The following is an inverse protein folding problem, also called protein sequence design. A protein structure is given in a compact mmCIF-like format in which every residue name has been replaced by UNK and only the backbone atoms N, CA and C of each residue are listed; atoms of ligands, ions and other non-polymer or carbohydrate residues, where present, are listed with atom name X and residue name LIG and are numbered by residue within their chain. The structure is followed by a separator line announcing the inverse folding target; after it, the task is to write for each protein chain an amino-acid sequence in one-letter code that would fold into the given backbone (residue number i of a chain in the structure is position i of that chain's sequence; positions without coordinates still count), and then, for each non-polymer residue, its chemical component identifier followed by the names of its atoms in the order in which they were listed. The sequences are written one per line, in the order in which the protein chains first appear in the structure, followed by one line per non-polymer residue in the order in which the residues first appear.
data_IF_866984203956
#
_entry.id   IF_866984203956
#
_cell.length_a   1.000
_cell.length_b   1.000
_cell.length_c   1.000
_cell.angle_alpha   90.00
_cell.angle_beta   90.00
_cell.angle_gamma   90.00
#
_symmetry.space_group_name_H-M   'P 1'
#
loop_
_entity.id
_entity.type
_entity.pdbx_description
1 polymer ?
#
# COMPACT_ATOMS: atom_id res chain seq x y z
N UNK A 1 -9.25 -27.55 -0.52
CA UNK A 1 -8.59 -27.61 0.64
C UNK A 1 -7.35 -27.29 0.32
N UNK A 2 -6.70 -26.74 1.23
CA UNK A 2 -5.14 -26.33 1.11
C UNK A 2 -4.08 -27.91 0.73
N UNK A 3 -3.47 -27.92 0.68
CA UNK A 3 -2.60 -29.36 0.02
C UNK A 3 -1.52 -29.29 -0.46
N UNK A 4 -0.40 -29.51 0.63
CA UNK A 4 1.11 -29.57 0.53
C UNK A 4 1.93 -30.20 -1.45
N UNK A 5 0.61 -31.10 -1.49
CA UNK A 5 1.01 -31.56 -3.02
C UNK A 5 0.83 -30.45 -4.08
N UNK A 6 -0.05 -29.82 -3.75
CA UNK A 6 -0.64 -28.84 -5.23
C UNK A 6 0.07 -27.49 -4.76
N UNK A 7 0.24 -27.06 -6.49
CA UNK A 7 1.17 -25.66 -6.94
C UNK A 7 -0.38 -24.37 -6.73
N UNK A 8 -0.09 -24.02 -6.43
CA UNK A 8 -0.82 -22.83 -6.13
C UNK A 8 -0.22 -21.60 -6.70
N UNK A 9 -0.75 -20.48 -7.34
CA UNK A 9 -0.08 -18.96 -7.94
C UNK A 9 -0.13 -18.06 -6.58
N UNK A 10 0.86 -17.50 -6.53
CA UNK A 10 1.70 -16.85 -5.82
C UNK A 10 0.78 -15.79 -5.29
N UNK A 11 0.06 -15.38 -4.16
CA UNK A 11 -0.98 -14.63 -3.46
C UNK A 11 -0.24 -12.98 -3.57
N UNK A 12 1.73 -12.76 -3.96
CA UNK A 12 2.04 -11.53 -3.09
C UNK A 12 2.37 -10.95 -5.01
N UNK A 13 3.11 -12.08 -5.92
CA UNK A 13 3.67 -11.34 -6.90
C UNK A 13 2.23 -11.71 -8.01
N UNK A 14 1.23 -12.71 -7.76
CA UNK A 14 0.54 -13.02 -9.29
C UNK A 14 0.81 -14.16 -10.31
N UNK A 15 2.35 -13.95 -10.21
CA UNK A 15 2.91 -14.89 -11.65
C UNK A 15 3.16 -15.77 -11.35
N UNK A 16 4.18 -15.93 -10.09
CA UNK A 16 4.86 -17.04 -9.74
C UNK A 16 3.93 -17.91 -9.07
N UNK A 17 4.02 -19.13 -9.06
CA UNK A 17 3.47 -21.03 -8.44
C UNK A 17 4.63 -20.67 -6.76
N UNK A 18 3.73 -21.14 -6.16
CA UNK A 18 3.97 -21.73 -4.62
C UNK A 18 4.46 -23.04 -4.63
N UNK A 19 5.05 -23.54 -4.10
CA UNK A 19 5.44 -24.70 -3.87
C UNK A 19 5.73 -25.05 -2.27
N UNK A 20 5.41 -26.44 -1.98
CA UNK A 20 5.08 -27.08 -0.27
C UNK A 20 6.91 -27.20 -0.28
N UNK A 21 7.57 -26.72 0.70
CA UNK A 21 8.73 -27.10 1.23
C UNK A 21 8.31 -28.40 1.82
N UNK A 22 9.48 -29.77 1.32
CA UNK A 22 8.81 -31.26 1.73
C UNK A 22 9.31 -31.08 3.57
N UNK A 23 9.94 -30.40 4.32
CA UNK A 23 10.71 -30.38 5.49
C UNK A 23 9.49 -29.68 6.34
N UNK A 24 8.82 -28.63 6.36
CA UNK A 24 7.67 -27.78 7.01
C UNK A 24 6.37 -27.28 6.08
N UNK A 25 5.50 -27.34 7.00
CA UNK A 25 4.27 -26.25 6.58
C UNK A 25 4.50 -25.31 6.23
N UNK A 26 5.44 -25.19 5.00
CA UNK A 26 5.71 -24.08 4.30
C UNK A 26 5.88 -23.82 2.78
N UNK A 27 5.57 -22.59 2.02
CA UNK A 27 5.40 -22.89 0.46
C UNK A 27 6.63 -21.70 0.43
N UNK A 28 7.50 -21.76 -0.80
CA UNK A 28 8.24 -20.86 -1.43
C UNK A 28 7.45 -20.28 -2.95
N UNK A 29 7.81 -19.26 -3.08
CA UNK A 29 7.58 -18.68 -4.72
C UNK A 29 8.30 -19.27 -5.52
N UNK A 30 7.97 -19.88 -6.68
CA UNK A 30 9.36 -19.64 -7.77
C UNK A 30 9.97 -18.65 -8.23
N UNK A 31 9.19 -17.68 -8.20
CA UNK A 31 9.62 -16.49 -9.12
C UNK A 31 10.18 -15.17 -8.27
N UNK A 32 9.23 -14.94 -6.84
CA UNK A 32 9.62 -13.84 -5.67
C UNK A 32 10.33 -14.46 -4.70
N UNK A 33 10.77 -15.71 -4.60
CA UNK A 33 11.70 -15.96 -3.81
C UNK A 33 11.01 -15.71 -2.20
N UNK A 34 9.85 -15.57 -2.25
CA UNK A 34 9.90 -15.73 -0.58
C UNK A 34 9.44 -17.07 0.01
N UNK A 35 9.53 -17.21 1.04
CA UNK A 35 8.72 -18.31 2.32
C UNK A 35 7.63 -17.49 2.69
N UNK A 36 6.35 -18.67 2.43
CA UNK A 36 5.34 -18.41 3.49
C UNK A 36 5.29 -19.28 4.67
N UNK A 37 4.54 -18.91 5.69
CA UNK A 37 4.64 -20.22 6.15
C UNK A 37 3.31 -20.30 6.37
N UNK A 38 2.42 -22.23 6.15
CA UNK A 38 0.89 -22.39 5.76
C UNK A 38 0.18 -23.19 7.35
N UNK A 39 -0.15 -22.56 7.40
CA UNK A 39 -1.09 -22.97 8.76
C UNK A 39 -2.64 -23.55 8.23
N UNK A 40 -2.00 -25.30 8.19
CA UNK A 40 -3.12 -25.90 7.49
C UNK A 40 -4.84 -25.80 8.26
N UNK A 41 -4.83 -26.29 9.57
CA UNK A 41 -5.46 -25.83 10.49
C UNK A 41 -6.61 -25.00 10.08
N UNK A 42 -6.15 -23.48 9.62
CA UNK A 42 -6.80 -22.60 9.44
C UNK A 42 -6.82 -22.20 8.60
N UNK A 43 -6.23 -22.63 7.55
CA UNK A 43 -6.26 -22.96 5.74
C UNK A 43 -5.76 -21.12 5.70
N UNK A 44 -4.88 -20.33 6.46
CA UNK A 44 -4.09 -19.77 6.40
C UNK A 44 -2.90 -19.75 5.70
N UNK A 45 -2.38 -18.92 4.94
CA UNK A 45 -0.54 -18.50 4.49
C UNK A 45 -0.13 -17.25 4.88
N UNK A 46 0.84 -17.32 5.49
CA UNK A 46 1.47 -16.13 6.32
C UNK A 46 2.71 -15.91 5.86
N UNK A 47 2.92 -14.60 5.62
CA UNK A 47 4.51 -14.36 5.03
C UNK A 47 5.46 -14.40 5.83
N UNK A 48 6.42 -15.44 5.72
CA UNK A 48 7.16 -15.62 7.15
C UNK A 48 8.38 -14.64 7.07
N UNK A 49 8.91 -14.27 5.77
CA UNK A 49 9.92 -13.16 5.82
C UNK A 49 9.61 -11.80 6.06
N UNK A 50 8.66 -11.34 6.52
CA UNK A 50 7.74 -10.40 6.76
C UNK A 50 7.87 -9.81 8.74
N UNK A 51 8.16 -8.68 8.77
CA UNK A 51 8.27 -8.08 10.09
C UNK A 51 6.11 -7.81 10.15
N UNK A 52 5.93 -7.52 9.10
CA UNK A 52 4.56 -7.52 9.05
C UNK A 52 3.49 -8.58 8.55
N UNK A 53 2.50 -9.04 9.41
CA UNK A 53 2.23 -10.69 9.54
C UNK A 53 0.91 -10.57 8.10
N UNK A 54 1.46 -10.41 7.32
CA UNK A 54 0.59 -10.42 5.53
C UNK A 54 0.67 -11.55 5.74
N UNK A 55 -1.23 -12.27 5.83
CA UNK A 55 -2.00 -13.02 5.77
C UNK A 55 -2.60 -13.00 5.09
N UNK A 56 -3.37 -14.35 4.26
CA UNK A 56 -3.70 -14.71 3.22
C UNK A 56 -4.84 -15.95 3.70
N UNK A 57 -6.11 -16.23 3.48
CA UNK A 57 -6.92 -17.40 3.54
C UNK A 57 -8.05 -17.60 2.48
N UNK A 58 -7.39 -18.89 2.04
CA UNK A 58 -8.13 -19.61 1.08
C UNK A 58 -9.25 -20.25 0.47
N UNK A 59 -10.08 -19.81 -0.14
CA UNK A 59 -11.42 -20.14 0.16
C UNK A 59 -12.00 -21.53 -0.78
N UNK A 60 -10.52 -21.82 -1.46
CA UNK A 60 -10.86 -23.28 -2.64
C UNK A 60 -10.56 -23.02 -3.58
N UNK A 61 -10.91 -21.47 -4.33
CA UNK A 61 -10.43 -20.84 -5.57
C UNK A 61 -9.61 -19.92 -6.10
N UNK A 62 -9.23 -18.94 -4.59
CA UNK A 62 -8.84 -17.62 -4.77
C UNK A 62 -8.29 -17.46 -3.45
N UNK A 63 -7.18 -16.57 -3.80
CA UNK A 63 -6.68 -15.87 -2.09
C UNK A 63 -7.28 -14.79 -1.51
N UNK A 64 -7.96 -14.85 -0.75
CA UNK A 64 -8.22 -13.39 -0.14
C UNK A 64 -7.96 -12.77 1.18
N UNK A 65 -7.30 -11.90 0.83
CA UNK A 65 -6.40 -11.29 1.60
C UNK A 65 -6.74 -11.07 3.20
N UNK A 66 -6.10 -11.54 4.44
CA UNK A 66 -6.68 -11.11 5.47
C UNK A 66 -6.92 -9.91 5.99
N UNK A 67 -5.65 -9.00 5.91
CA UNK A 67 -5.69 -7.47 6.02
C UNK A 67 -6.94 -6.49 5.06
N UNK A 68 -6.91 -7.21 4.12
CA UNK A 68 -7.78 -6.07 3.58
C UNK A 68 -9.49 -6.54 4.38
N UNK A 69 -10.09 -7.83 5.08
CA UNK A 69 -11.20 -8.08 5.85
C UNK A 69 -10.89 -7.28 7.27
N UNK A 70 -9.46 -6.92 7.71
CA UNK A 70 -9.61 -6.26 8.56
C UNK A 70 -9.84 -4.51 8.89
N UNK A 71 -9.56 -4.05 7.32
CA UNK A 71 -8.95 -2.84 7.22
C UNK A 71 -10.38 -2.30 6.89
N UNK A 72 -11.94 -2.58 6.89
CA UNK A 72 -12.95 -1.83 7.44
C UNK A 72 -12.75 -1.01 8.19
N UNK A 73 -12.13 -0.67 9.63
CA UNK A 73 -11.92 -0.08 10.40
C UNK A 73 -11.01 1.20 10.27
N UNK A 74 -9.69 0.38 10.25
CA UNK A 74 -8.36 1.12 9.83
C UNK A 74 -8.34 2.11 8.33
N UNK A 75 -9.93 2.07 7.64
CA UNK A 75 -9.66 2.85 6.28
C UNK A 75 -10.15 4.02 6.34
N UNK A 76 -11.30 3.86 7.42
CA UNK A 76 -12.17 5.23 8.49
C UNK A 76 -11.33 6.25 8.89
N UNK A 77 -10.50 5.71 9.87
CA UNK A 77 -9.45 6.40 10.28
C UNK A 77 -8.80 7.07 9.50
N UNK A 78 -8.38 6.60 8.19
CA UNK A 78 -6.57 7.33 7.25
C UNK A 78 -8.24 8.18 6.36
N UNK A 79 -9.47 7.95 6.30
CA UNK A 79 -10.32 9.14 5.57
C UNK A 79 -9.80 10.17 6.99
N UNK A 80 -10.64 9.85 8.35
CA UNK A 80 -10.43 10.95 8.76
C UNK A 80 -9.68 11.69 8.96
N UNK A 81 -8.08 11.20 9.05
CA UNK A 81 -7.01 11.90 8.72
C UNK A 81 -6.59 12.39 7.61
N UNK A 82 -6.60 12.04 6.67
CA UNK A 82 -5.92 11.97 5.40
C UNK A 82 -7.27 13.73 4.64
N UNK A 83 -8.40 13.40 4.83
CA UNK A 83 -9.35 14.88 4.26
C UNK A 83 -8.77 15.85 5.01
N UNK A 84 -8.44 16.07 6.53
CA UNK A 84 -8.12 17.22 7.13
C UNK A 84 -7.08 17.65 7.00
N UNK A 85 -5.79 16.60 6.89
CA UNK A 85 -4.84 17.21 6.37
C UNK A 85 -4.37 17.62 5.12
N UNK A 86 -5.50 17.71 3.97
CA UNK A 86 -5.31 18.06 2.55
C UNK A 86 -6.22 19.57 2.43
N UNK A 87 -7.52 19.88 3.39
CA UNK A 87 -8.23 21.05 3.46
C UNK A 87 -7.70 21.78 4.09
N UNK A 88 -7.70 21.69 5.24
CA UNK A 88 -7.43 22.47 6.74
C UNK A 88 -6.10 23.35 6.00
N UNK A 89 -4.99 23.21 5.75
CA UNK A 89 -3.88 23.84 5.51
C UNK A 89 -4.51 24.94 4.05
N UNK A 90 -4.88 24.39 3.05
CA UNK A 90 -5.16 25.50 1.73
C UNK A 90 -6.87 26.17 2.24
N UNK A 91 -7.12 25.47 3.20
CA UNK A 91 -8.68 26.31 3.63
C UNK A 91 -8.12 27.52 4.51
N UNK A 92 -6.95 27.45 5.50
CA UNK A 92 -6.36 28.30 6.49
C UNK A 92 -5.88 29.45 5.60
N UNK A 93 -4.89 29.42 4.59
CA UNK A 93 -4.39 30.19 3.73
C UNK A 93 -5.27 31.28 2.44
N UNK A 94 -6.56 30.32 2.08
CA UNK A 94 -7.08 31.23 1.32
C UNK A 94 -8.37 31.85 2.19
N UNK A 95 -8.88 31.50 3.22
CA UNK A 95 -9.32 32.45 4.56
C UNK A 95 -8.74 33.54 4.50
N UNK A 96 -7.45 33.27 5.29
CA UNK A 96 -6.39 34.58 5.25
C UNK A 96 -6.60 35.09 4.14
N UNK A 97 -5.88 34.90 2.66
CA UNK A 97 -6.18 35.90 1.54
C UNK A 97 -7.41 36.57 1.77
N UNK A 98 -8.63 36.07 1.94
CA UNK A 98 -10.17 36.55 1.53
C UNK A 98 -10.37 37.75 2.84
N UNK A 99 -9.76 37.29 3.86
CA UNK A 99 -10.04 38.26 5.03
C UNK A 99 -9.18 39.15 4.50
N UNK A 100 -7.95 39.21 4.36
CA UNK A 100 -6.75 40.26 4.08
C UNK A 100 -6.77 40.70 2.82
N UNK A 101 -7.13 41.09 1.82
CA UNK A 101 -7.45 40.78 0.50
C UNK A 101 -5.64 41.50 0.08
N UNK A 102 -4.71 41.26 -0.67
CA UNK A 102 -3.41 41.95 -1.10
C UNK A 102 -3.91 42.92 -2.29
N UNK A 103 -3.08 43.74 -1.50
CA UNK A 103 -3.21 45.27 -2.93
C UNK A 103 -2.74 44.36 -4.27
N UNK A 104 -3.60 44.68 -5.15
CA UNK A 104 -3.74 44.39 -6.31
C UNK A 104 -2.08 45.02 -6.83
N UNK A 105 -1.69 46.26 -7.08
CA UNK A 105 -0.53 46.92 -7.41
C UNK A 105 0.54 46.77 -6.64
N UNK A 106 0.50 45.78 -6.08
CA UNK A 106 1.61 45.28 -5.20
C UNK A 106 2.13 43.95 -5.43
N UNK A 107 3.67 43.78 -6.23
CA UNK A 107 4.61 42.93 -6.89
C UNK A 107 3.94 41.56 -6.01
N UNK A 108 3.82 41.83 -4.69
CA UNK A 108 3.36 40.12 -4.23
C UNK A 108 1.98 39.71 -3.84
N UNK A 109 1.24 40.59 -4.73
CA UNK A 109 -0.38 39.91 -4.88
C UNK A 109 -0.27 38.71 -5.25
N UNK A 110 0.18 37.78 -5.86
CA UNK A 110 0.32 36.21 -6.66
C UNK A 110 0.58 35.23 -4.93
N UNK A 111 1.14 35.80 -4.53
CA UNK A 111 1.95 35.05 -3.44
C UNK A 111 1.15 34.25 -2.71
N UNK A 112 -0.43 34.97 -2.55
CA UNK A 112 -0.97 33.74 -1.48
C UNK A 112 -1.80 32.72 -2.20
N UNK A 113 -2.17 33.22 -3.64
CA UNK A 113 -2.54 32.23 -4.97
C UNK A 113 -1.69 30.88 -5.36
N UNK A 114 -0.41 30.96 -4.98
CA UNK A 114 0.97 30.06 -5.29
C UNK A 114 0.39 29.48 -3.85
N UNK A 115 1.17 29.88 -3.22
CA UNK A 115 1.08 29.42 -1.93
C UNK A 115 -0.31 28.50 -1.24
N UNK A 116 -1.25 28.73 -1.64
CA UNK A 116 -2.71 28.14 -1.11
C UNK A 116 -2.75 26.74 -2.53
N UNK A 117 -2.08 27.11 -3.65
CA UNK A 117 -2.04 25.96 -4.46
C UNK A 117 -0.71 24.77 -3.93
N UNK A 118 -0.13 25.21 -4.02
CA UNK A 118 1.24 24.64 -3.57
C UNK A 118 1.01 24.20 -2.42
N UNK A 119 0.14 24.40 -1.37
CA UNK A 119 0.26 23.67 0.14
C UNK A 119 -0.65 22.74 -0.23
N UNK A 120 -2.09 22.66 -1.18
CA UNK A 120 -2.74 21.86 -1.91
C UNK A 120 -2.22 21.09 -2.54
N UNK A 121 -1.12 20.71 -3.20
CA UNK A 121 -0.83 20.07 -3.98
C UNK A 121 0.30 19.15 -2.75
N UNK A 122 1.42 19.89 -2.07
CA UNK A 122 2.08 19.06 -1.14
C UNK A 122 1.40 17.94 -0.04
N UNK A 123 0.01 18.27 0.50
CA UNK A 123 -0.38 17.47 1.18
C UNK A 123 -1.61 16.68 0.48
N UNK A 124 -1.52 16.77 -0.37
CA UNK A 124 -2.32 15.64 -1.51
C UNK A 124 -1.36 14.60 -2.22
N UNK A 125 -0.12 15.27 -2.45
CA UNK A 125 1.02 13.94 -2.53
C UNK A 125 1.05 13.31 -1.35
N UNK A 126 1.63 13.87 -0.24
CA UNK A 126 1.66 13.17 1.07
C UNK A 126 0.93 12.06 1.35
N UNK A 127 -0.57 12.68 1.19
CA UNK A 127 -1.90 11.44 1.03
C UNK A 127 -1.96 10.47 0.28
N UNK A 128 -1.37 10.99 -0.80
CA UNK A 128 -1.45 9.91 -1.83
C UNK A 128 -0.46 8.91 -1.84
N UNK A 129 0.84 9.28 -1.42
CA UNK A 129 2.15 8.68 -1.05
C UNK A 129 1.74 7.36 0.33
N UNK A 130 1.02 8.27 1.25
CA UNK A 130 0.32 7.63 2.54
C UNK A 130 -0.31 6.09 1.71
N UNK A 131 -1.32 6.75 0.93
CA UNK A 131 -2.78 5.98 0.59
C UNK A 131 -1.51 4.43 -0.27
N UNK A 132 -0.92 5.03 -1.31
CA UNK A 132 -0.01 3.63 -1.74
C UNK A 132 0.72 2.50 -1.12
N UNK A 133 1.03 3.77 0.39
CA UNK A 133 2.16 3.01 1.39
C UNK A 133 1.17 2.00 1.67
N UNK A 134 -0.44 2.37 2.22
CA UNK A 134 -1.14 1.67 3.07
C UNK A 134 -2.00 0.45 2.31
N UNK A 135 -2.18 0.81 0.96
CA UNK A 135 -2.92 -0.29 0.35
C UNK A 135 -1.55 -1.08 -0.85
N UNK A 136 -0.30 -1.08 -0.51
CA UNK A 136 0.49 -1.87 -0.62
C UNK A 136 -0.02 -2.26 -2.10
N UNK A 137 0.37 -1.76 -3.47
CA UNK A 137 -0.56 -1.83 -4.24
C UNK A 137 0.80 -3.08 -5.17
N UNK A 138 -0.10 -4.26 -5.45
CA UNK A 138 0.63 -6.01 -5.47
C UNK A 138 1.62 -5.50 -7.04
N UNK A 139 0.53 -4.14 -8.17
CA UNK A 139 1.44 -3.95 -9.01
C UNK A 139 3.25 -3.18 -8.67
N UNK A 140 2.93 -2.56 -8.01
CA UNK A 140 4.02 -1.40 -7.51
C UNK A 140 5.36 -2.21 -6.52
N UNK A 141 4.38 -3.41 -5.75
CA UNK A 141 5.67 -4.23 -5.32
C UNK A 141 6.25 -5.31 -6.20
N UNK A 142 5.48 -5.70 -7.32
CA UNK A 142 6.25 -6.53 -8.36
C UNK A 142 7.21 -5.77 -8.86
N UNK A 143 6.79 -4.18 -9.46
CA UNK A 143 8.16 -3.63 -10.35
C UNK A 143 9.31 -3.50 -9.59
N UNK A 144 9.46 -3.02 -8.11
CA UNK A 144 10.21 -2.80 -7.63
C UNK A 144 10.83 -4.21 -7.13
N UNK A 145 10.63 -5.58 -7.01
CA UNK A 145 10.93 -6.61 -6.82
C UNK A 145 11.63 -7.02 -8.28
N UNK A 146 11.10 -6.63 -9.25
CA UNK A 146 11.63 -6.42 -10.72
C UNK A 146 12.99 -5.77 -11.00
N UNK A 147 13.02 -5.02 -10.44
CA UNK A 147 13.81 -4.02 -10.65
C UNK A 147 15.11 -4.42 -9.62
N UNK A 148 14.84 -4.85 -9.05
CA UNK A 148 15.78 -5.47 -7.51
C UNK A 148 16.48 -6.34 -8.59
N UNK A 149 15.78 -7.53 -8.58
CA UNK A 149 16.08 -8.69 -9.65
C UNK A 149 17.06 -7.98 -10.60
N UNK A 150 17.25 -7.13 -11.53
CA UNK A 150 17.72 -6.79 -12.49
C UNK A 150 19.04 -6.09 -11.89
N UNK A 151 19.38 -5.50 -10.76
CA UNK A 151 20.22 -4.89 -10.14
C UNK A 151 21.25 -6.12 -9.63
N UNK A 152 20.88 -6.99 -9.13
CA UNK A 152 21.54 -7.84 -8.56
C UNK A 152 21.69 -9.21 -9.14
N UNK A 153 21.52 -8.96 -10.91
CA UNK A 153 22.44 -9.72 -11.96
C UNK A 153 23.36 -9.08 -12.72
N UNK A 154 23.70 -7.38 -12.54
CA UNK A 154 25.13 -7.20 -13.02
C UNK A 154 26.18 -7.24 -12.03
#
# INVERSE_FOLDING_TARGET
MLNTHDSYTCPLCRHGRISALTLMDAFACNFCRHIFSANLQQQTLQLADGDRPFSWYWTGQNWINVAMMRSGDQSQILWLLSVPLILLPPILIGLGSYLFPPDPESSGAWFPLFWTGLTFFTHLFLVAWLMFEYYQWPFFQAVIIRFQQRLNTR
#
